data_IF_428598449425
#
_entry.id   IF_428598449425
#
_cell.length_a   1.000
_cell.length_b   1.000
_cell.length_c   1.000
_cell.angle_alpha   90.00
_cell.angle_beta   90.00
_cell.angle_gamma   90.00
#
_symmetry.space_group_name_H-M   'P 1'
#
loop_
_entity.id
_entity.type
_entity.pdbx_description
1 polymer ?
#
# COMPACT_ATOMS: atom_id res chain seq x y z
N UNK A 1 -8.11 -4.82 -8.76
CA UNK A 1 -8.25 -4.16 -7.18
C UNK A 1 -9.77 -3.24 -7.41
N UNK A 2 -9.94 -3.48 -5.97
CA UNK A 2 -10.91 -2.15 -5.94
C UNK A 2 -11.18 -1.21 -4.90
N UNK A 3 -11.06 -0.11 -5.53
CA UNK A 3 -10.91 1.09 -4.24
C UNK A 3 -11.94 1.11 -3.28
N UNK A 4 -12.32 0.61 -1.79
CA UNK A 4 -13.35 1.13 -0.97
C UNK A 4 -13.09 2.03 0.13
N UNK A 5 -13.95 2.82 0.07
CA UNK A 5 -13.88 3.48 1.45
C UNK A 5 -13.58 4.69 1.14
N UNK A 6 -14.05 5.25 -0.38
CA UNK A 6 -14.08 6.68 -0.70
C UNK A 6 -15.09 7.26 -0.24
N UNK A 7 -14.93 8.19 0.82
CA UNK A 7 -15.95 9.67 0.83
C UNK A 7 -15.51 10.23 -0.15
N UNK A 8 -16.52 10.98 -0.81
CA UNK A 8 -16.19 11.80 -1.92
C UNK A 8 -15.85 13.15 -1.22
N UNK A 9 -16.06 13.22 -0.04
CA UNK A 9 -15.93 14.05 1.10
C UNK A 9 -14.51 14.59 1.71
N UNK A 10 -14.05 13.19 1.96
CA UNK A 10 -12.39 13.38 2.82
C UNK A 10 -12.90 13.78 3.98
N UNK A 11 -13.87 14.14 4.75
CA UNK A 11 -14.11 14.74 5.97
C UNK A 11 -13.84 14.03 7.07
N UNK A 12 -13.00 14.24 7.61
CA UNK A 12 -12.59 13.84 9.20
C UNK A 12 -13.59 14.81 10.14
N UNK A 13 -14.23 13.49 10.90
CA UNK A 13 -15.73 14.06 11.62
C UNK A 13 -14.73 14.88 12.34
N UNK A 14 -14.73 16.25 12.85
CA UNK A 14 -14.20 17.33 13.38
C UNK A 14 -14.36 16.81 14.74
N UNK A 15 -14.96 15.97 15.02
CA UNK A 15 -15.67 15.63 16.54
C UNK A 15 -15.79 14.33 17.16
N UNK A 16 -14.75 13.70 16.04
CA UNK A 16 -14.43 11.91 16.91
C UNK A 16 -13.98 12.22 18.20
N UNK A 17 -14.05 11.58 19.55
CA UNK A 17 -13.74 11.36 20.30
C UNK A 17 -12.31 11.60 20.38
N UNK A 18 -11.89 11.95 21.34
CA UNK A 18 -10.23 11.76 22.01
C UNK A 18 -9.88 10.19 22.04
N UNK A 19 -9.59 9.10 21.07
CA UNK A 19 -9.01 7.92 21.55
C UNK A 19 -8.16 7.13 22.50
N UNK A 20 -8.10 6.99 23.12
CA UNK A 20 -6.81 6.85 24.01
C UNK A 20 -5.63 5.85 22.83
N UNK A 21 -4.85 6.21 22.22
CA UNK A 21 -3.80 5.77 20.88
C UNK A 21 -2.95 4.48 22.16
N UNK A 22 -3.04 3.67 21.14
CA UNK A 22 -1.89 2.41 21.64
C UNK A 22 -1.05 2.80 21.81
N UNK A 23 0.14 2.07 22.57
CA UNK A 23 1.73 2.34 23.01
C UNK A 23 2.34 1.57 22.35
N UNK A 24 3.69 2.17 21.79
CA UNK A 24 4.53 1.35 20.93
C UNK A 24 5.53 1.06 22.00
N UNK A 25 5.95 -0.48 21.73
CA UNK A 25 7.09 -1.35 22.52
C UNK A 25 8.14 -0.22 22.34
N UNK A 26 9.03 -0.02 23.00
CA UNK A 26 10.30 0.81 22.57
C UNK A 26 11.30 -0.29 22.35
N UNK A 27 11.51 -1.29 22.90
CA UNK A 27 12.65 -2.19 21.89
C UNK A 27 11.60 -2.89 20.98
N UNK A 28 12.32 -3.85 20.36
CA UNK A 28 11.74 -4.36 19.11
C UNK A 28 10.86 -5.86 19.79
N UNK A 29 10.38 -6.57 19.13
CA UNK A 29 9.95 -7.51 19.50
C UNK A 29 10.55 -8.98 18.41
N UNK A 30 11.46 -9.82 19.59
CA UNK A 30 12.04 -10.80 18.63
C UNK A 30 11.20 -11.61 17.60
N UNK A 31 11.48 -12.14 16.66
CA UNK A 31 10.40 -12.67 16.19
C UNK A 31 11.49 -14.36 15.70
N UNK A 32 12.46 -13.97 16.18
CA UNK A 32 13.42 -15.41 16.54
C UNK A 32 13.48 -16.40 17.54
N UNK A 33 15.05 -15.88 18.20
CA UNK A 33 15.12 -16.26 19.63
C UNK A 33 14.74 -15.45 20.67
N UNK A 34 13.70 -16.07 21.71
CA UNK A 34 13.12 -15.11 22.86
C UNK A 34 14.14 -14.11 23.11
N UNK A 35 14.33 -13.21 23.67
CA UNK A 35 14.28 -11.95 24.62
C UNK A 35 14.35 -12.10 25.76
N UNK A 36 14.81 -11.49 27.27
CA UNK A 36 14.72 -11.27 28.10
C UNK A 36 13.29 -10.11 27.99
N UNK A 37 11.77 -10.19 28.64
CA UNK A 37 11.36 -8.88 28.66
C UNK A 37 11.40 -7.98 29.66
N UNK A 38 11.97 -6.86 28.86
CA UNK A 38 11.82 -5.55 29.92
C UNK A 38 10.63 -4.51 29.29
N UNK A 39 10.57 -3.52 30.31
CA UNK A 39 9.41 -2.76 30.82
C UNK A 39 8.97 -2.18 29.80
N UNK A 40 8.05 -2.25 28.89
CA UNK A 40 8.68 -1.09 27.41
C UNK A 40 7.74 -0.63 26.78
N UNK A 41 6.34 -0.47 26.95
CA UNK A 41 5.09 0.26 26.75
C UNK A 41 4.79 1.73 27.06
N UNK A 42 6.02 2.55 26.63
CA UNK A 42 6.27 4.16 26.94
C UNK A 42 5.58 5.26 26.00
N UNK A 43 5.27 4.99 25.24
CA UNK A 43 5.12 6.36 24.28
C UNK A 43 3.60 5.62 23.00
N UNK A 44 2.96 6.51 22.98
CA UNK A 44 1.50 6.56 22.29
C UNK A 44 1.91 6.33 20.99
N UNK A 45 1.22 5.71 19.57
CA UNK A 45 1.55 5.93 18.72
C UNK A 45 0.27 6.07 18.14
N UNK A 46 0.32 7.23 17.11
CA UNK A 46 -1.25 7.71 16.27
C UNK A 46 -0.18 6.78 14.85
N UNK A 47 -1.17 5.78 14.01
CA UNK A 47 -0.77 5.26 13.04
C UNK A 47 -0.87 5.92 12.01
N UNK A 48 -2.48 6.87 11.72
CA UNK A 48 -2.28 7.71 10.93
C UNK A 48 -1.52 8.98 10.33
N UNK A 49 -0.76 9.18 11.88
CA UNK A 49 0.70 10.07 11.61
C UNK A 49 1.54 8.98 11.15
N UNK A 50 2.14 8.31 11.92
CA UNK A 50 3.19 7.31 11.21
C UNK A 50 2.99 6.98 9.74
N UNK A 51 1.62 6.32 9.21
CA UNK A 51 1.84 5.92 8.20
C UNK A 51 1.30 6.82 6.62
N UNK A 52 0.85 7.83 7.53
CA UNK A 52 0.64 9.18 6.06
C UNK A 52 0.99 10.18 6.14
N UNK A 53 2.51 10.21 5.04
CA UNK A 53 3.00 11.28 5.12
C UNK A 53 2.67 12.47 4.64
N UNK A 54 1.46 12.17 3.74
CA UNK A 54 0.69 13.32 2.22
C UNK A 54 -0.57 13.09 2.55
N UNK A 55 -1.16 13.76 3.84
CA UNK A 55 -2.21 13.40 4.14
C UNK A 55 -3.52 13.56 2.64
N UNK A 56 -3.21 14.55 1.76
CA UNK A 56 -4.12 15.37 1.06
C UNK A 56 -3.78 14.09 -0.33
N UNK A 57 -3.05 13.47 -0.38
CA UNK A 57 -2.55 12.71 -1.41
C UNK A 57 -2.65 11.26 -1.01
N UNK A 58 -3.20 10.72 0.22
CA UNK A 58 -2.87 9.84 0.60
C UNK A 58 -4.80 9.22 0.60
N UNK A 59 -4.85 7.60 0.09
CA UNK A 59 -6.09 7.17 -0.14
C UNK A 59 -5.97 5.53 0.37
N UNK A 60 -6.94 4.94 0.61
CA UNK A 60 -6.62 3.68 1.29
C UNK A 60 -7.77 2.92 0.41
N UNK A 61 -7.57 1.57 -0.16
CA UNK A 61 -7.74 0.41 -0.52
C UNK A 61 -7.69 -0.84 -0.43
N UNK A 62 -8.39 -1.68 -0.94
CA UNK A 62 -8.21 -3.20 -0.43
C UNK A 62 -8.00 -3.52 -1.87
N UNK A 63 -7.59 -4.76 -1.88
CA UNK A 63 -7.19 -5.85 -2.84
C UNK A 63 -8.21 -6.85 -3.22
N UNK A 64 -8.36 -6.90 -4.69
CA UNK A 64 -9.66 -7.99 -4.79
C UNK A 64 -8.60 -8.78 -5.91
N UNK A 65 -8.69 -10.08 -5.58
CA UNK A 65 -7.58 -10.87 -6.33
C UNK A 65 -6.35 -11.24 -5.96
N UNK A 66 -5.35 -11.84 -6.65
CA UNK A 66 -3.99 -13.25 -5.85
C UNK A 66 -2.93 -12.31 -6.38
N UNK A 67 -3.13 -11.48 -7.84
CA UNK A 67 -1.45 -11.15 -8.89
C UNK A 67 -0.47 -10.86 -8.12
N UNK A 68 -0.67 -10.54 -6.75
CA UNK A 68 0.42 -9.90 -5.74
C UNK A 68 0.98 -10.72 -4.87
N UNK A 69 0.14 -12.04 -4.50
CA UNK A 69 0.41 -13.10 -3.42
C UNK A 69 1.78 -13.28 -3.04
N UNK A 70 2.64 -13.16 -3.93
CA UNK A 70 4.17 -14.08 -3.57
C UNK A 70 4.71 -12.74 -3.05
N UNK A 71 3.93 -11.48 -3.41
CA UNK A 71 4.86 -10.27 -2.66
C UNK A 71 4.03 -9.87 -1.20
N UNK A 72 3.27 -10.74 -0.71
CA UNK A 72 2.68 -10.72 1.14
C UNK A 72 1.51 -9.88 1.10
N UNK A 73 0.93 -9.34 -0.61
CA UNK A 73 -0.68 -8.81 -0.80
C UNK A 73 -1.54 -9.45 -0.98
N UNK A 74 -2.38 -10.03 -0.33
CA UNK A 74 -3.94 -10.99 -0.34
C UNK A 74 -4.91 -9.91 -0.72
N UNK A 75 -5.95 -10.59 -0.92
CA UNK A 75 -7.08 -10.27 -1.29
C UNK A 75 -8.09 -10.03 0.21
N UNK A 76 -8.20 -8.26 0.53
CA UNK A 76 -8.83 -8.34 1.58
C UNK A 76 -8.18 -7.25 2.57
N UNK A 77 -6.77 -7.57 2.04
CA UNK A 77 -5.68 -6.64 3.06
C UNK A 77 -6.18 -4.71 2.44
N UNK A 78 -5.71 -4.23 3.65
CA UNK A 78 -5.75 -3.13 3.54
C UNK A 78 -4.53 -2.20 3.00
N UNK A 79 -4.99 -1.46 1.46
CA UNK A 79 -3.71 -0.97 0.96
C UNK A 79 -3.21 0.49 1.40
N UNK A 80 -2.08 1.11 1.70
CA UNK A 80 -1.88 2.33 2.13
C UNK A 80 -1.12 3.13 0.67
N UNK A 81 -1.74 3.91 0.07
CA UNK A 81 -1.50 4.90 -1.23
C UNK A 81 -1.15 6.40 -1.57
N UNK A 82 -0.30 6.56 -1.77
CA UNK A 82 0.27 7.93 -1.52
C UNK A 82 0.20 8.33 -3.29
N UNK A 83 -0.28 9.20 -3.67
CA UNK A 83 -0.46 9.88 -4.94
C UNK A 83 0.30 11.02 -4.93
N UNK A 84 1.34 11.10 -4.04
CA UNK A 84 2.67 12.65 -4.21
C UNK A 84 3.55 12.06 -4.30
N UNK A 85 3.71 10.48 -4.25
CA UNK A 85 5.13 10.12 -4.52
C UNK A 85 5.15 9.69 -6.31
N UNK A 86 6.50 9.98 -6.72
CA UNK A 86 6.65 9.34 -7.84
C UNK A 86 7.54 7.85 -8.07
N UNK A 87 6.44 6.99 -8.72
CA UNK A 87 6.68 5.79 -9.04
C UNK A 87 8.48 5.60 -9.29
N UNK A 88 9.21 4.93 -8.55
CA UNK A 88 10.45 4.22 -8.81
C UNK A 88 10.36 2.58 -9.03
N UNK A 89 11.63 2.52 -10.18
CA UNK A 89 11.52 0.95 -10.22
C UNK A 89 11.56 -0.31 -9.05
N UNK A 90 10.80 -1.38 -8.95
CA UNK A 90 10.55 -1.53 -8.16
C UNK A 90 9.35 -1.44 -6.61
N UNK A 91 8.74 -0.30 -7.19
CA UNK A 91 7.48 -0.09 -6.17
C UNK A 91 6.61 -0.59 -6.77
N UNK A 92 5.83 -1.05 -5.79
CA UNK A 92 4.58 -1.66 -6.01
C UNK A 92 3.36 -0.13 -6.55
N UNK A 93 2.43 -0.11 -7.46
CA UNK A 93 2.10 0.98 -7.59
C UNK A 93 0.33 0.29 -8.04
N UNK A 94 -0.50 1.17 -7.84
CA UNK A 94 -1.75 1.40 -8.55
C UNK A 94 -1.40 1.63 -10.33
N UNK A 95 -1.62 1.37 -11.26
CA UNK A 95 -1.79 1.71 -12.14
C UNK A 95 -2.64 1.90 -13.06
N UNK A 96 -3.51 2.90 -13.67
CA UNK A 96 -4.53 3.47 -14.85
C UNK A 96 -3.76 2.16 -16.04
N UNK A 97 -4.70 1.76 -16.79
CA UNK A 97 -4.27 0.77 -18.07
C UNK A 97 -5.26 0.42 -19.12
N UNK A 98 -5.34 1.29 -19.75
CA UNK A 98 -6.62 0.96 -20.98
C UNK A 98 -7.62 0.95 -20.13
N UNK A 99 -8.65 1.79 -19.08
CA UNK A 99 -9.22 2.28 -18.78
C UNK A 99 -9.54 1.18 -17.46
N UNK A 100 -8.58 0.16 -17.11
CA UNK A 100 -8.69 -0.66 -15.47
C UNK A 100 -7.65 -0.18 -14.52
N UNK A 101 -7.49 -0.26 -13.74
CA UNK A 101 -7.18 -0.03 -12.12
C UNK A 101 -7.00 -1.37 -12.04
N UNK A 102 -5.38 -1.85 -11.34
CA UNK A 102 -4.41 -2.74 -11.42
C UNK A 102 -3.35 -2.69 -10.42
N UNK A 103 -2.82 -3.40 -9.42
CA UNK A 103 -1.74 -2.92 -8.47
C UNK A 103 -0.49 -4.41 -8.91
N UNK A 104 0.75 -3.37 -9.12
CA UNK A 104 1.44 -4.89 -9.57
C UNK A 104 3.16 -3.41 -9.68
N UNK A 105 3.96 -4.38 -9.48
CA UNK A 105 5.43 -3.75 -9.28
C UNK A 105 5.89 -3.12 -10.68
N UNK A 106 6.02 -1.94 -10.28
CA UNK A 106 6.21 -1.31 -11.46
C UNK A 106 7.92 -1.05 -11.86
N UNK A 107 7.79 -0.83 -13.38
CA UNK A 107 9.29 -0.79 -13.68
C UNK A 107 9.55 -0.26 -15.39
N UNK A 108 10.16 0.85 -15.32
CA UNK A 108 10.41 1.31 -16.45
C UNK A 108 11.98 0.85 -17.17
N UNK A 109 11.48 0.77 -18.21
CA UNK A 109 13.13 0.43 -19.36
C UNK A 109 13.14 1.62 -20.60
N UNK A 110 14.56 2.15 -20.12
CA UNK A 110 14.91 3.32 -20.83
C UNK A 110 15.06 2.45 -22.19
N UNK A 111 15.83 1.33 -22.47
CA UNK A 111 16.21 1.56 -23.62
C UNK A 111 15.32 0.95 -24.68
N UNK A 112 14.02 0.41 -24.13
CA UNK A 112 12.46 -0.02 -24.91
C UNK A 112 11.90 1.15 -25.07
N UNK A 113 11.86 2.28 -24.29
CA UNK A 113 11.05 3.40 -23.64
C UNK A 113 9.74 2.92 -23.19
N UNK A 114 9.32 1.84 -22.70
CA UNK A 114 8.39 1.45 -22.20
C UNK A 114 8.69 0.95 -20.90
N UNK A 115 6.96 0.75 -19.87
CA UNK A 115 6.93 0.60 -18.81
C UNK A 115 6.64 -1.30 -18.77
N UNK A 116 6.66 -2.12 -17.57
CA UNK A 116 6.43 -3.31 -17.20
C UNK A 116 5.97 -3.16 -16.14
N UNK A 117 4.83 -3.67 -15.72
CA UNK A 117 3.40 -4.24 -14.66
C UNK A 117 4.00 -5.56 -14.34
N UNK A 118 4.26 -5.73 -13.36
CA UNK A 118 5.21 -6.93 -13.03
C UNK A 118 4.13 -7.54 -12.05
N UNK A 119 3.62 -8.74 -12.16
CA UNK A 119 2.41 -8.89 -11.39
C UNK A 119 3.56 -10.23 -10.25
N UNK A 120 3.00 -10.12 -9.24
CA UNK A 120 3.96 -11.30 -8.16
C UNK A 120 3.30 -13.30 -7.78
N UNK A 121 2.77 -13.11 -9.04
CA UNK A 121 2.01 -14.49 -8.83
C UNK A 121 2.36 -15.34 -10.33
N UNK A 122 3.01 -16.47 -10.29
CA UNK A 122 3.23 -17.17 -11.34
C UNK A 122 2.24 -17.20 -12.73
N UNK A 123 1.22 -17.23 -12.00
CA UNK A 123 -0.20 -17.89 -12.77
C UNK A 123 -0.72 -16.47 -13.47
N UNK A 124 -0.22 -15.49 -13.64
CA UNK A 124 -0.26 -14.17 -13.87
C UNK A 124 0.96 -13.78 -15.01
N UNK A 125 0.77 -13.08 -16.11
CA UNK A 125 1.69 -12.52 -17.26
C UNK A 125 2.00 -11.11 -16.88
N UNK A 126 3.34 -10.66 -16.94
CA UNK A 126 4.31 -9.49 -17.16
C UNK A 126 2.83 -8.43 -18.00
N UNK A 127 2.73 -7.49 -18.01
CA UNK A 127 1.97 -6.31 -19.04
C UNK A 127 2.94 -5.84 -19.55
N UNK A 128 3.17 -5.18 -20.88
CA UNK A 128 4.18 -4.03 -20.91
C UNK A 128 3.17 -3.10 -21.56
N UNK A 129 3.72 -1.90 -21.35
CA UNK A 129 3.04 -0.61 -21.14
C UNK A 129 3.89 0.51 -21.99
N UNK A 130 3.00 0.51 -23.64
CA UNK A 130 4.01 1.70 -24.52
C UNK A 130 3.13 2.78 -24.31
N UNK A 131 2.98 3.97 -25.27
CA UNK A 131 2.72 5.25 -25.74
C UNK A 131 1.51 5.06 -26.35
N UNK A 132 1.52 3.72 -27.01
CA UNK A 132 -0.19 2.98 -27.83
C UNK A 132 -0.95 2.85 -27.02
N UNK A 133 -0.46 2.79 -25.38
CA UNK A 133 -1.67 2.36 -24.49
C UNK A 133 -2.03 3.96 -23.66
N UNK A 134 -3.33 3.82 -23.03
CA UNK A 134 -3.41 4.76 -22.14
C UNK A 134 -3.51 4.36 -20.51
N UNK A 135 -2.29 4.77 -20.11
CA UNK A 135 -1.38 4.89 -18.96
C UNK A 135 -1.13 5.83 -17.94
N UNK A 136 -1.59 5.33 -16.92
CA UNK A 136 -1.02 6.50 -15.32
C UNK A 136 -0.89 5.71 -14.29
N UNK A 137 0.44 6.01 -13.63
CA UNK A 137 0.78 5.77 -12.51
C UNK A 137 -0.16 6.56 -11.67
N UNK A 138 -1.04 6.10 -10.76
CA UNK A 138 -2.17 6.74 -9.86
C UNK A 138 -1.67 6.96 -8.62
N UNK A 139 -0.93 6.19 -8.05
CA UNK A 139 -0.70 6.44 -6.59
C UNK A 139 0.67 5.19 -6.71
N UNK A 140 1.22 5.05 -5.57
CA UNK A 140 2.52 4.28 -5.07
C UNK A 140 1.85 3.26 -3.58
N UNK A 141 2.31 2.31 -3.68
CA UNK A 141 1.81 1.87 -2.46
C UNK A 141 3.10 1.96 -1.58
N UNK A 142 2.39 2.37 -0.09
CA UNK A 142 3.59 2.48 0.91
C UNK A 142 3.66 1.31 1.98
N UNK A 143 2.07 1.13 2.07
CA UNK A 143 2.08 -0.12 3.38
C UNK A 143 0.95 -1.39 2.50
N UNK A 144 1.08 -2.13 3.52
CA UNK A 144 -0.23 -3.18 3.38
C UNK A 144 -0.54 -3.49 5.20
N UNK A 145 -2.27 -3.67 5.22
CA UNK A 145 -2.44 -3.99 6.64
C UNK A 145 -3.34 -4.96 6.41
N UNK A 146 -2.74 -5.86 6.86
CA UNK A 146 -3.43 -7.94 6.98
C UNK A 146 -3.67 -7.81 8.07
N UNK A 147 -5.20 -8.21 7.95
CA UNK A 147 -5.49 -8.68 9.29
C UNK A 147 -5.49 -10.16 9.34
N UNK A 148 -5.24 -10.54 10.55
CA UNK A 148 -4.40 -12.31 10.84
C UNK A 148 -5.48 -13.09 11.49
N UNK A 149 -6.54 -12.27 12.11
CA UNK A 149 -7.17 -13.29 12.76
C UNK A 149 -8.82 -12.82 12.41
N UNK A 150 -9.35 -13.05 11.69
CA UNK A 150 -10.63 -13.36 11.05
C UNK A 150 -12.11 -13.62 12.22
#
# INVERSE_FOLDING_TARGET
>A
MKMEGFDEKGMVAENAPQQELPKMAQEGIHAGFPSPATDYMTQAIDLNHELVKHPAATFYGRVVGDSMIDAGVEEGDILVIDRALDAQNGDMAVCFVDGEFTLKEFRYDEAENCAWLIPHNKDYDPIKVTEENEFLVWGVLTYTIKQLRK
#
